data_IF_236000881596
#
_entry.id   IF_236000881596
#
_cell.length_a   1.000
_cell.length_b   1.000
_cell.length_c   1.000
_cell.angle_alpha   90.00
_cell.angle_beta   90.00
_cell.angle_gamma   90.00
#
_symmetry.space_group_name_H-M   'P 1'
#
loop_
_entity.id
_entity.type
_entity.pdbx_description
1 polymer ?
#
# COMPACT_ATOMS: atom_id res chain seq x y z
N UNK A 1 7.25 -5.66 -17.21
CA UNK A 1 5.69 -5.39 -16.54
C UNK A 1 5.71 -4.15 -15.57
N UNK A 2 4.80 -2.99 -16.37
CA UNK A 2 4.96 -2.09 -15.14
C UNK A 2 4.18 -2.27 -14.01
N UNK A 3 4.66 -2.05 -12.75
CA UNK A 3 4.03 -2.68 -11.19
C UNK A 3 2.88 -1.12 -11.32
N UNK A 4 2.05 -1.62 -10.38
CA UNK A 4 1.03 -0.65 -9.24
C UNK A 4 1.55 -0.09 -8.43
N UNK A 5 1.08 0.98 -7.88
CA UNK A 5 1.58 1.46 -6.78
C UNK A 5 1.21 0.48 -5.33
N UNK A 6 0.17 -0.11 -5.20
CA UNK A 6 0.01 -1.20 -4.62
C UNK A 6 1.18 -2.17 -3.83
N UNK A 7 1.57 -2.80 -5.70
CA UNK A 7 2.64 -3.85 -5.84
C UNK A 7 3.35 -3.28 -5.01
N UNK A 8 4.59 -2.25 -5.56
CA UNK A 8 5.77 -1.46 -5.40
C UNK A 8 5.42 -1.25 -4.18
N UNK A 9 4.74 -0.69 -3.23
CA UNK A 9 4.79 -0.41 -1.96
C UNK A 9 4.81 -2.38 -1.24
N UNK A 10 3.63 -3.07 -0.85
CA UNK A 10 3.63 -4.29 -0.74
C UNK A 10 5.56 -4.69 -1.18
N UNK A 11 6.12 -4.71 -1.92
CA UNK A 11 7.39 -5.49 -1.85
C UNK A 11 8.39 -3.87 -1.42
N UNK A 12 8.58 -2.97 -1.28
CA UNK A 12 9.11 -2.36 -0.59
C UNK A 12 8.90 -2.67 0.97
N UNK A 13 7.68 -2.73 1.51
CA UNK A 13 7.62 -2.63 3.10
C UNK A 13 7.83 -3.76 3.29
N UNK A 14 7.10 -5.21 2.40
CA UNK A 14 7.56 -6.49 2.59
C UNK A 14 9.27 -6.51 3.09
N UNK A 15 10.03 -5.71 2.98
CA UNK A 15 11.77 -6.06 3.12
C UNK A 15 11.94 -7.16 4.61
N UNK A 16 11.21 -7.34 5.42
CA UNK A 16 11.33 -8.02 6.59
C UNK A 16 12.08 -9.59 6.50
N UNK A 17 12.27 -10.26 7.15
CA UNK A 17 12.55 -11.73 7.09
C UNK A 17 10.95 -12.29 7.23
N UNK A 18 9.99 -11.39 7.61
CA UNK A 18 8.55 -11.87 7.99
C UNK A 18 7.88 -10.45 7.25
N UNK A 19 7.21 -10.53 5.63
CA UNK A 19 7.09 -10.04 5.26
C UNK A 19 5.10 -9.57 5.75
N UNK A 20 4.84 -10.57 6.83
CA UNK A 20 3.48 -10.40 7.38
C UNK A 20 3.34 -8.89 8.45
N UNK A 21 4.52 -8.30 8.72
CA UNK A 21 4.78 -7.62 9.59
C UNK A 21 3.98 -6.84 8.99
N UNK A 22 3.53 -6.22 8.02
CA UNK A 22 2.78 -5.39 6.92
C UNK A 22 1.18 -5.74 7.60
N UNK A 23 0.67 -7.08 7.99
CA UNK A 23 -0.80 -6.95 7.96
C UNK A 23 -1.04 -7.07 9.62
N UNK A 24 0.25 -6.67 10.63
CA UNK A 24 0.30 -6.49 12.27
C UNK A 24 0.26 -5.13 12.18
N UNK A 25 0.73 -4.69 11.78
CA UNK A 25 1.00 -2.80 11.60
C UNK A 25 0.15 -2.03 10.81
N UNK A 26 -1.06 -1.26 11.30
CA UNK A 26 -1.79 -0.61 11.46
C UNK A 26 -1.64 0.38 10.40
N UNK A 27 -0.84 0.92 10.81
CA UNK A 27 -0.11 2.10 9.68
C UNK A 27 0.75 1.63 8.70
N UNK A 28 0.96 0.50 8.42
CA UNK A 28 1.50 0.34 6.92
C UNK A 28 0.68 -0.53 6.58
N UNK A 29 -0.46 -1.15 6.87
CA UNK A 29 -2.03 -1.48 6.56
C UNK A 29 -2.67 -0.43 5.96
N UNK A 30 -2.83 1.14 6.10
CA UNK A 30 -3.63 1.97 6.27
C UNK A 30 -2.72 2.20 4.50
N UNK A 31 -1.86 2.66 4.55
CA UNK A 31 -1.03 3.06 3.26
C UNK A 31 -1.21 1.92 2.31
N UNK A 32 -1.49 0.64 2.54
CA UNK A 32 -1.12 -0.42 1.55
C UNK A 32 -3.00 0.17 1.08
N UNK A 33 -3.98 -0.01 1.88
CA UNK A 33 -5.46 0.47 1.72
C UNK A 33 -5.50 1.52 0.35
N UNK A 34 -4.71 2.71 1.13
CA UNK A 34 -4.69 3.65 0.47
C UNK A 34 -4.12 3.34 -1.44
N UNK A 35 -2.66 2.75 -1.40
CA UNK A 35 -2.53 2.48 -2.44
C UNK A 35 -3.25 1.66 -3.33
N UNK A 36 -4.10 0.68 -2.86
CA UNK A 36 -4.97 -0.07 -3.94
C UNK A 36 -6.47 0.60 -3.66
N UNK A 37 -6.80 1.86 -3.26
CA UNK A 37 -7.81 2.66 -3.58
C UNK A 37 -6.96 3.70 -4.65
N UNK A 38 -5.91 3.89 -4.69
CA UNK A 38 -5.46 4.82 -5.81
C UNK A 38 -5.06 4.34 -7.50
N UNK A 39 -5.26 2.82 -7.18
CA UNK A 39 -4.94 1.93 -8.60
C UNK A 39 -6.04 1.83 -8.93
N UNK A 40 -7.43 1.39 -8.63
CA UNK A 40 -8.19 1.35 -8.51
C UNK A 40 -9.19 2.35 -9.20
N UNK A 41 -9.10 4.12 -8.26
CA UNK A 41 -9.23 5.44 -9.11
C UNK A 41 -8.20 5.48 -10.09
N UNK A 42 -7.01 5.29 -10.38
CA UNK A 42 -6.35 5.72 -11.52
C UNK A 42 -6.49 4.41 -12.48
N UNK A 43 -6.97 2.96 -12.63
CA UNK A 43 -7.84 2.82 -13.51
C UNK A 43 -8.88 3.06 -14.00
N UNK A 44 -9.95 4.13 -13.28
CA UNK A 44 -11.22 4.29 -13.57
C UNK A 44 -12.00 3.49 -12.62
N UNK A 45 -11.72 2.56 -12.53
CA UNK A 45 -12.65 1.40 -11.89
C UNK A 45 -13.79 2.06 -10.90
N UNK A 46 -13.45 3.26 -9.77
CA UNK A 46 -13.79 3.87 -8.72
C UNK A 46 -13.90 5.44 -9.02
N UNK A 47 -14.87 6.04 -8.91
CA UNK A 47 -14.14 7.25 -8.41
C UNK A 47 -14.82 7.58 -6.91
N UNK A 48 -14.83 8.81 -6.19
CA UNK A 48 -15.16 9.03 -5.25
C UNK A 48 -16.47 10.32 -5.64
N UNK A 49 -17.80 10.18 -5.18
CA UNK A 49 -18.92 10.87 -5.60
C UNK A 49 -18.81 12.36 -4.37
N UNK A 50 -19.99 12.82 -5.02
CA UNK A 50 -20.11 13.76 -4.09
C UNK A 50 -20.85 14.12 -2.99
N UNK A 51 -21.74 12.85 -2.45
CA UNK A 51 -22.19 12.58 -1.12
C UNK A 51 -20.74 11.40 -0.15
N UNK A 52 -19.81 11.96 -0.70
CA UNK A 52 -18.80 11.18 0.16
C UNK A 52 -19.04 9.42 0.25
N UNK A 53 -19.51 9.03 -0.87
CA UNK A 53 -19.47 7.44 -1.24
C UNK A 53 -18.21 6.81 -2.36
N UNK A 54 -17.91 5.76 -2.23
CA UNK A 54 -17.30 4.99 -3.57
C UNK A 54 -18.45 4.63 -4.21
N UNK A 55 -18.46 5.18 -5.34
CA UNK A 55 -18.48 5.08 -6.91
C UNK A 55 -18.06 3.57 -8.13
N UNK A 56 -18.91 2.77 -7.88
CA UNK A 56 -18.28 1.95 -8.80
C UNK A 56 -18.49 2.25 -10.34
N UNK A 57 -17.43 2.52 -11.22
CA UNK A 57 -17.75 2.87 -12.48
C UNK A 57 -17.29 2.02 -13.81
N UNK A 58 -16.35 1.22 -14.05
CA UNK A 58 -15.82 0.24 -14.35
C UNK A 58 -15.98 -1.08 -13.77
N UNK A 59 -15.42 -2.52 -14.18
CA UNK A 59 -15.08 -3.73 -13.86
C UNK A 59 -13.74 -3.95 -13.47
N UNK A 60 -13.37 -4.62 -12.84
CA UNK A 60 -11.71 -4.66 -12.51
C UNK A 60 -11.25 -4.85 -13.87
N UNK A 61 -9.68 -4.30 -14.31
CA UNK A 61 -8.99 -5.09 -15.26
C UNK A 61 -8.28 -6.35 -14.59
N UNK A 62 -7.75 -6.77 -15.41
CA UNK A 62 -7.03 -8.44 -15.40
C UNK A 62 -5.98 -7.74 -14.18
N UNK A 63 -5.33 -6.73 -14.97
CA UNK A 63 -4.10 -6.43 -14.00
C UNK A 63 -4.42 -6.18 -12.40
N UNK A 64 -5.63 -6.36 -11.86
CA UNK A 64 -5.57 -5.72 -11.10
C UNK A 64 -6.59 -6.67 -10.05
N UNK A 65 -6.58 -7.74 -10.40
CA UNK A 65 -7.32 -9.14 -9.77
C UNK A 65 -6.75 -9.39 -8.75
N UNK A 66 -5.79 -8.68 -8.03
CA UNK A 66 -5.16 -9.42 -6.73
C UNK A 66 -6.26 -8.50 -5.68
N UNK A 67 -6.77 -6.89 -5.98
CA UNK A 67 -7.81 -6.29 -5.76
C UNK A 67 -9.80 -6.88 -5.69
N UNK A 68 -9.30 -8.15 -6.19
CA UNK A 68 -11.49 -8.81 -6.09
C UNK A 68 -11.63 -8.43 -5.04
N UNK A 69 -10.78 -9.32 -3.71
CA UNK A 69 -11.40 -8.90 -2.71
C UNK A 69 -11.78 -7.95 -1.59
N UNK A 70 -10.90 -6.58 -2.42
CA UNK A 70 -11.59 -5.15 -2.57
C UNK A 70 -12.33 -4.76 -2.46
N UNK A 71 -12.24 -4.84 -3.94
CA UNK A 71 -13.96 -4.83 -4.88
C UNK A 71 -14.98 -5.69 -4.17
N UNK A 72 -14.95 -6.68 -3.73
CA UNK A 72 -16.06 -7.35 -3.00
C UNK A 72 -16.90 -6.78 -1.89
N UNK A 73 -15.50 -6.28 -0.92
CA UNK A 73 -16.13 -5.29 0.20
C UNK A 73 -16.26 -4.37 -0.24
N UNK A 74 -16.03 -3.18 -1.61
CA UNK A 74 -16.84 -1.98 -1.67
C UNK A 74 -17.87 -2.10 -2.25
N UNK A 75 -18.57 -3.46 -2.88
CA UNK A 75 -19.39 -3.46 -3.65
C UNK A 75 -20.89 -3.87 -2.75
N UNK A 76 -19.97 -4.89 -1.59
CA UNK A 76 -21.17 -5.42 -0.92
C UNK A 76 -21.75 -3.65 0.35
N UNK A 77 -20.75 -2.76 0.01
CA UNK A 77 -20.73 -1.51 1.13
C UNK A 77 -21.16 -0.40 0.57
N UNK A 78 -21.16 -0.97 -0.69
CA UNK A 78 -21.97 0.53 -1.72
C UNK A 78 -22.60 1.86 -1.38
N UNK A 79 -23.35 1.57 -0.35
CA UNK A 79 -24.23 2.53 0.04
C UNK A 79 -24.07 3.60 1.06
N UNK A 80 -22.29 2.66 1.77
CA UNK A 80 -21.58 3.39 3.01
C UNK A 80 -20.80 4.29 2.98
N UNK A 81 -20.40 5.55 3.60
CA UNK A 81 -19.24 6.48 3.37
C UNK A 81 -17.95 6.07 3.41
N UNK A 82 -17.22 6.54 2.62
CA UNK A 82 -15.85 6.32 2.48
C UNK A 82 -14.94 5.93 3.57
N UNK A 83 -15.39 6.95 4.82
CA UNK A 83 -14.66 6.42 5.46
C UNK A 83 -15.09 5.05 6.55
N UNK A 84 -16.22 4.45 6.30
CA UNK A 84 -16.54 3.49 6.77
C UNK A 84 -16.15 2.39 6.01
N UNK A 85 -16.51 2.60 4.73
CA UNK A 85 -15.73 1.30 3.90
C UNK A 85 -14.39 1.31 4.14
N UNK A 86 -12.96 2.57 4.13
CA UNK A 86 -11.84 2.31 4.28
C UNK A 86 -11.81 1.86 5.75
N UNK A 87 -12.78 2.07 6.73
CA UNK A 87 -12.57 1.36 8.32
C UNK A 87 -12.50 -0.24 7.71
N UNK A 88 -13.78 -0.37 7.43
CA UNK A 88 -13.75 -1.80 6.49
C UNK A 88 -12.52 -2.70 6.14
N UNK A 89 -11.89 -2.13 4.99
CA UNK A 89 -10.94 -2.08 4.28
C UNK A 89 -9.91 -2.61 5.14
N UNK A 90 -9.55 -1.49 6.37
CA UNK A 90 -8.59 -1.64 6.90
C UNK A 90 -8.65 -2.68 8.29
N UNK A 91 -9.78 -2.81 8.62
CA UNK A 91 -10.23 -3.94 9.56
C UNK A 91 -10.08 -5.07 9.20
N UNK A 92 -11.04 -5.67 7.90
CA UNK A 92 -10.66 -7.28 7.79
C UNK A 92 -9.09 -7.42 7.28
N UNK A 93 -8.81 -8.34 8.29
CA UNK A 93 -8.02 -9.45 8.39
C UNK A 93 -7.76 -10.20 6.77
N UNK A 94 -9.44 -10.61 6.85
CA UNK A 94 -9.46 -11.40 5.64
C UNK A 94 -8.75 -11.46 4.60
N UNK A 95 -9.66 -10.13 3.93
CA UNK A 95 -9.06 -8.69 2.77
C UNK A 95 -8.08 -8.83 2.63
N UNK A 96 -7.21 -8.82 3.27
CA UNK A 96 -5.84 -7.73 3.54
C UNK A 96 -4.75 -9.31 3.53
N UNK A 97 -5.30 -10.86 3.78
CA UNK A 97 -4.64 -11.68 3.88
C UNK A 97 -4.74 -12.49 2.15
N UNK A 98 -6.41 -12.45 1.70
CA UNK A 98 -6.43 -12.73 0.31
C UNK A 98 -5.51 -11.48 -0.64
N UNK A 99 -5.66 -10.22 -0.75
CA UNK A 99 -5.00 -9.35 -1.08
C UNK A 99 -3.09 -10.13 -1.12
N UNK A 100 -2.56 -9.96 -0.25
CA UNK A 100 -1.00 -10.56 0.58
C UNK A 100 -0.80 -11.73 -0.38
N UNK A 101 -2.09 -12.66 0.03
CA UNK A 101 -1.54 -13.91 -0.73
C UNK A 101 -1.89 -13.72 -2.34
N UNK A 102 -2.33 -13.07 -2.42
CA UNK A 102 -2.89 -12.98 -4.41
C UNK A 102 -1.03 -12.43 -4.92
N UNK A 103 -0.82 -11.44 -4.26
CA UNK A 103 0.74 -10.55 -4.13
C UNK A 103 1.51 -11.30 -4.18
N UNK A 104 1.69 -12.13 -3.17
CA UNK A 104 2.66 -12.89 -3.30
C UNK A 104 2.68 -14.12 -4.02
N UNK A 105 1.81 -14.48 -4.58
CA UNK A 105 1.51 -15.77 -5.41
C UNK A 105 2.02 -15.32 -6.90
N UNK A 106 1.43 -14.30 -7.34
CA UNK A 106 2.16 -13.44 -8.25
C UNK A 106 3.60 -13.07 -8.58
N UNK A 107 3.56 -13.04 -7.27
CA UNK A 107 5.47 -12.51 -7.69
C UNK A 107 6.51 -13.97 -7.72
N UNK A 108 5.60 -14.60 -6.98
CA UNK A 108 6.45 -15.86 -6.54
C UNK A 108 6.38 -16.82 -8.45
N UNK A 109 5.30 -16.84 -8.72
CA UNK A 109 5.18 -17.45 -10.27
C UNK A 109 6.33 -16.77 -10.55
N UNK A 110 6.40 -14.64 -10.84
CA UNK A 110 7.24 -14.58 -11.25
C UNK A 110 8.93 -14.29 -11.23
N UNK A 111 8.81 -15.11 -10.05
CA UNK A 111 10.67 -15.60 -9.68
C UNK A 111 11.00 -13.91 -8.41
N UNK A 112 9.95 -12.94 -8.38
CA UNK A 112 10.54 -11.89 -7.71
C UNK A 112 10.31 -11.90 -5.81
N UNK A 113 10.16 -12.84 -5.64
CA UNK A 113 10.00 -13.18 -4.04
C UNK A 113 10.21 -14.39 -4.05
N UNK A 114 10.52 -14.72 -2.98
CA UNK A 114 10.55 -16.35 -2.21
C UNK A 114 9.59 -16.62 -1.32
N UNK A 115 9.11 -17.86 -1.96
CA UNK A 115 7.68 -18.21 -0.44
C UNK A 115 9.15 -19.17 0.67
N UNK A 116 8.63 -18.73 1.97
CA UNK A 116 9.17 -19.14 2.75
C UNK A 116 7.45 -19.54 3.66
N UNK A 117 7.78 -20.84 4.99
CA UNK A 117 6.88 -21.06 5.97
C UNK A 117 7.54 -20.86 7.29
N UNK A 118 6.68 -20.05 7.66
CA UNK A 118 7.03 -19.40 9.31
C UNK A 118 6.27 -20.04 9.89
N UNK A 119 6.75 -20.32 11.60
CA UNK A 119 5.55 -20.48 12.73
C UNK A 119 6.22 -22.41 13.41
N UNK A 120 5.87 -22.15 14.73
CA UNK A 120 6.17 -23.69 15.51
C UNK A 120 5.07 -24.48 14.98
N UNK A 121 4.16 -24.00 15.18
CA UNK A 121 2.72 -24.41 15.18
C UNK A 121 1.94 -24.86 14.18
N UNK A 122 1.64 -23.24 13.46
CA UNK A 122 1.06 -23.48 12.53
C UNK A 122 2.01 -22.62 11.08
N UNK A 123 2.47 -23.44 10.05
CA UNK A 123 3.40 -23.13 8.85
C UNK A 123 2.77 -22.35 8.01
N UNK A 124 2.68 -20.58 8.13
CA UNK A 124 2.19 -19.82 7.51
C UNK A 124 2.99 -19.47 6.06
N UNK A 125 2.81 -19.28 4.85
CA UNK A 125 2.95 -18.58 3.72
C UNK A 125 3.54 -17.20 4.11
N UNK A 126 4.99 -17.36 3.44
CA UNK A 126 5.47 -15.58 4.08
C UNK A 126 6.02 -15.58 2.35
N UNK A 127 6.13 -14.22 1.67
CA UNK A 127 6.66 -13.84 0.46
C UNK A 127 8.02 -12.58 0.79
N UNK A 128 8.63 -13.34 0.71
CA UNK A 128 10.02 -12.01 0.79
C UNK A 128 10.79 -12.28 -0.62
N UNK A 129 10.73 -10.30 -0.72
CA UNK A 129 10.91 -9.82 -2.13
C UNK A 129 12.80 -10.43 -2.17
N UNK A 130 13.12 -10.59 -3.32
CA UNK A 130 14.35 -10.93 -3.29
C UNK A 130 15.37 -9.54 -3.52
N UNK A 131 16.58 -9.34 -3.15
CA UNK A 131 17.27 -8.06 -3.09
C UNK A 131 17.33 -7.31 -4.57
N UNK A 132 17.28 -8.02 -5.52
CA UNK A 132 17.11 -7.71 -6.86
C UNK A 132 16.11 -6.98 -7.47
N UNK A 133 15.09 -7.53 -7.01
CA UNK A 133 13.17 -6.91 -7.31
C UNK A 133 13.28 -5.69 -6.04
N UNK A 134 13.74 -5.45 -5.21
CA UNK A 134 13.87 -4.36 -4.50
C UNK A 134 14.44 -3.15 -4.91
N UNK A 135 15.79 -3.60 -5.34
CA UNK A 135 16.56 -2.67 -6.26
C UNK A 135 16.27 -2.19 -7.06
N UNK A 136 15.61 -2.97 -7.58
CA UNK A 136 14.40 -2.64 -9.27
C UNK A 136 13.88 -1.46 -8.73
N UNK A 137 13.17 -1.35 -8.05
CA UNK A 137 11.81 -0.71 -7.57
C UNK A 137 12.83 0.84 -7.11
N UNK A 138 13.46 0.67 -6.03
CA UNK A 138 14.62 1.59 -5.86
C UNK A 138 15.15 2.70 -7.11
N UNK A 139 15.77 1.80 -7.54
CA UNK A 139 16.45 2.48 -9.02
C UNK A 139 15.48 3.24 -10.17
N UNK A 140 14.37 2.70 -10.00
CA UNK A 140 12.81 3.04 -11.05
C UNK A 140 12.85 4.29 -10.33
N UNK A 141 12.31 4.40 -8.61
CA UNK A 141 12.14 5.67 -7.72
C UNK A 141 13.14 6.35 -7.85
N UNK A 142 14.19 6.51 -7.90
CA UNK A 142 15.34 6.96 -7.95
C UNK A 142 15.43 7.94 -9.37
N UNK A 143 15.74 7.46 -10.55
CA UNK A 143 15.52 7.59 -11.55
C UNK A 143 14.66 8.53 -12.15
N UNK A 144 13.70 8.12 -11.69
CA UNK A 144 12.12 9.32 -12.31
C UNK A 144 12.42 10.58 -11.47
N UNK A 145 12.77 10.13 -9.88
CA UNK A 145 12.89 11.24 -9.19
C UNK A 145 13.78 12.29 -9.09
N UNK A 146 15.12 11.82 -9.63
CA UNK A 146 16.35 12.55 -9.72
C UNK A 146 15.98 12.94 -11.77
N UNK A 147 14.76 12.89 -12.45
CA UNK A 147 14.84 13.25 -13.74
C UNK A 147 15.53 12.28 -14.76
N UNK A 148 16.34 11.54 -14.75
CA UNK A 148 17.07 10.54 -15.42
C UNK A 148 16.22 9.23 -16.64
N UNK A 149 14.72 9.61 -15.96
CA UNK A 149 13.66 8.77 -16.36
C UNK A 149 12.26 9.63 -16.10
N UNK A 150 11.57 9.53 -17.61
CA UNK A 150 10.42 10.17 -17.43
C UNK A 150 9.44 9.76 -16.06
N UNK A 151 9.00 10.66 -15.17
CA UNK A 151 8.33 10.26 -14.29
C UNK A 151 6.89 9.60 -14.32
N UNK A 152 6.17 8.71 -14.26
CA UNK A 152 4.93 8.04 -14.17
C UNK A 152 4.10 8.06 -13.03
N UNK A 153 3.02 7.75 -13.43
CA UNK A 153 1.73 7.61 -12.23
C UNK A 153 2.34 7.46 -10.81
N UNK A 154 2.41 6.04 -11.44
CA UNK A 154 2.64 5.04 -9.77
C UNK A 154 3.59 5.27 -9.47
N UNK A 155 5.05 5.75 -10.06
CA UNK A 155 5.94 6.35 -9.12
C UNK A 155 5.79 7.50 -8.30
N UNK A 156 5.20 8.28 -8.84
CA UNK A 156 4.75 9.41 -8.09
C UNK A 156 3.79 9.06 -7.00
N UNK A 157 2.43 8.27 -7.02
CA UNK A 157 1.85 7.60 -5.98
C UNK A 157 2.89 7.04 -5.02
N UNK A 158 3.66 6.01 -5.21
CA UNK A 158 4.48 4.91 -4.42
C UNK A 158 5.51 6.15 -3.64
N UNK A 159 6.00 7.03 -4.29
CA UNK A 159 6.87 8.13 -3.54
C UNK A 159 6.11 9.28 -2.67
N UNK A 160 4.96 9.02 -2.91
CA UNK A 160 4.49 10.23 -2.03
C UNK A 160 3.63 9.07 -1.13
N UNK A 161 3.64 7.93 -1.01
CA UNK A 161 2.69 7.12 0.31
C UNK A 161 4.07 6.48 0.51
N UNK A 162 5.43 6.68 0.41
CA UNK A 162 6.30 5.92 0.97
C UNK A 162 6.96 7.36 2.10
N UNK A 163 6.96 8.33 1.49
CA UNK A 163 6.77 10.17 2.50
C UNK A 163 6.11 9.88 3.43
N UNK A 164 4.88 9.90 3.30
CA UNK A 164 3.72 10.45 4.64
C UNK A 164 3.84 9.20 5.41
N UNK A 165 3.98 7.88 4.78
CA UNK A 165 4.51 6.22 5.58
C UNK A 165 5.50 6.35 6.72
N UNK A 166 6.44 7.22 6.24
CA UNK A 166 7.47 7.59 6.95
C UNK A 166 8.82 6.10 6.08
N UNK A 167 8.14 5.40 5.52
CA UNK A 167 8.76 4.41 4.72
C UNK A 167 9.88 4.58 3.67
N UNK A 168 10.33 5.86 3.00
CA UNK A 168 11.38 6.04 2.53
C UNK A 168 12.50 5.32 2.87
N UNK A 169 12.82 5.92 3.95
CA UNK A 169 13.65 5.24 4.82
C UNK A 169 14.45 3.93 4.72
N UNK A 170 13.30 2.89 3.98
CA UNK A 170 13.83 1.83 3.49
C UNK A 170 14.54 1.82 1.94
N UNK A 171 15.00 2.59 1.43
CA UNK A 171 15.09 2.69 0.08
C UNK A 171 16.10 3.75 0.11
N UNK A 172 16.14 4.93 0.93
CA UNK A 172 16.65 6.11 0.65
C UNK A 172 17.70 6.75 1.94
N UNK A 173 18.37 7.06 1.82
CA UNK A 173 19.51 8.04 2.52
C UNK A 173 19.10 9.07 2.81
N UNK A 174 19.09 10.06 4.47
CA UNK A 174 18.48 11.25 4.73
C UNK A 174 18.69 12.26 3.29
N UNK A 175 19.19 12.41 2.73
CA UNK A 175 20.25 13.73 1.72
C UNK A 175 19.25 13.20 0.53
N UNK A 176 19.20 12.15 -0.10
CA UNK A 176 18.06 11.66 -1.43
C UNK A 176 16.87 11.87 -0.75
N UNK A 177 16.44 11.30 0.50
CA UNK A 177 14.82 11.68 0.82
C UNK A 177 14.34 13.51 0.81
N UNK A 178 15.47 13.74 0.85
CA UNK A 178 15.36 14.84 1.24
C UNK A 178 14.99 15.96 -0.12
N UNK A 179 15.82 15.14 -1.75
CA UNK A 179 15.70 15.59 -2.78
C UNK A 179 14.12 15.10 -3.05
N UNK A 180 13.98 14.04 -3.18
CA UNK A 180 13.07 13.48 -3.31
C UNK A 180 11.51 14.12 -2.88
N UNK A 181 11.52 14.80 -1.99
CA UNK A 181 10.53 15.06 -1.10
C UNK A 181 10.31 16.63 -2.02
N UNK A 182 10.96 17.39 -2.24
CA UNK A 182 11.45 18.78 -2.77
C UNK A 182 10.76 18.53 -4.28
N UNK A 183 11.42 17.26 -4.62
CA UNK A 183 10.70 16.95 -6.57
C UNK A 183 9.41 17.08 -6.06
N UNK A 184 8.61 16.20 -5.14
CA UNK A 184 7.21 15.81 -4.86
C UNK A 184 6.47 16.97 -5.17
N UNK A 185 6.93 17.52 -4.37
CA UNK A 185 6.41 19.35 -3.85
C UNK A 185 6.32 19.74 -5.23
N UNK A 186 7.15 20.18 -6.30
CA UNK A 186 6.95 20.64 -7.43
C UNK A 186 6.10 19.65 -8.01
N UNK A 187 6.23 18.60 -8.25
CA UNK A 187 5.16 17.46 -8.85
C UNK A 187 3.60 17.94 -8.35
N UNK A 188 3.55 18.44 -7.33
CA UNK A 188 2.19 18.16 -6.99
C UNK A 188 1.42 19.64 -7.47
N UNK A 189 2.35 20.35 -8.23
CA UNK A 189 1.96 22.21 -8.94
C UNK A 189 1.96 21.56 -9.88
N UNK A 190 2.18 20.27 -10.90
CA UNK A 190 2.15 20.24 -11.93
C UNK A 190 0.83 19.88 -12.64
N UNK A 191 0.03 20.75 -13.71
CA UNK A 191 -0.97 19.67 -14.08
C UNK A 191 -1.42 18.69 -14.75
N UNK A 192 -0.70 18.09 -14.92
CA UNK A 192 -0.15 16.28 -15.11
C UNK A 192 -0.62 15.56 -14.06
N UNK A 193 0.02 15.90 -13.02
CA UNK A 193 -0.45 15.24 -11.50
C UNK A 193 -1.59 16.03 -10.71
N UNK A 194 -2.01 16.83 -11.34
CA UNK A 194 -3.50 17.31 -10.53
C UNK A 194 -4.30 16.71 -9.76
N UNK A 195 -4.91 15.40 -10.65
CA UNK A 195 -6.09 15.01 -10.33
C UNK A 195 -5.61 13.65 -9.42
N UNK A 196 -4.77 12.56 -10.05
CA UNK A 196 -3.84 11.86 -8.98
C UNK A 196 -3.59 12.76 -7.51
N UNK A 197 -3.45 13.89 -7.52
CA UNK A 197 -2.84 15.10 -6.52
C UNK A 197 -4.35 14.83 -5.37
N UNK A 198 -5.42 15.06 -6.01
CA UNK A 198 -6.45 15.05 -5.54
C UNK A 198 -7.12 14.31 -4.68
N UNK A 199 -7.17 12.89 -5.24
CA UNK A 199 -7.15 11.51 -5.20
C UNK A 199 -6.51 11.42 -3.52
N UNK A 200 -4.94 11.22 -3.99
CA UNK A 200 -3.99 11.32 -3.11
C UNK A 200 -4.39 11.67 -1.37
N UNK A 201 -4.51 13.28 -1.93
CA UNK A 201 -4.98 13.69 -0.92
C UNK A 201 -6.51 13.83 -0.02
N UNK A 202 -7.71 13.71 -0.93
CA UNK A 202 -9.04 12.73 -0.22
C UNK A 202 -9.05 11.94 0.24
N UNK A 203 -8.00 10.88 -0.39
CA UNK A 203 -8.05 9.81 0.12
C UNK A 203 -7.59 9.21 2.07
N UNK A 204 -5.85 9.92 1.40
CA UNK A 204 -4.79 9.97 2.05
C UNK A 204 -5.74 11.01 3.45
N UNK A 205 -6.71 11.92 3.53
CA UNK A 205 -7.52 12.60 4.78
C UNK A 205 -8.66 11.56 5.54
N UNK A 206 -9.48 10.84 4.42
CA UNK A 206 -10.11 9.94 4.79
C UNK A 206 -9.55 8.45 6.02
N UNK A 207 -8.39 8.21 5.42
CA UNK A 207 -7.38 7.25 6.27
C UNK A 207 -6.77 7.55 7.32
N UNK A 208 -6.16 8.90 7.29
CA UNK A 208 -5.65 9.14 8.24
C UNK A 208 -6.19 9.46 9.33
N UNK A 209 -7.76 9.72 9.22
CA UNK A 209 -9.05 9.56 10.67
C UNK A 209 -9.53 8.01 10.61
N UNK A 210 -9.42 7.34 9.79
CA UNK A 210 -9.90 6.44 9.82
C UNK A 210 -9.00 5.42 10.67
N UNK A 211 -7.70 5.42 10.40
CA UNK A 211 -6.35 5.06 10.66
C UNK A 211 -6.41 5.41 12.56
N UNK A 212 -6.65 6.67 12.60
CA UNK A 212 -6.38 6.86 13.93
C UNK A 212 -7.58 6.12 14.66
N UNK A 213 -8.51 6.62 14.43
CA UNK A 213 -10.32 5.72 15.04
C UNK A 213 -9.52 4.17 15.30
N UNK A 214 -9.02 3.50 14.37
CA UNK A 214 -9.00 1.86 14.54
C UNK A 214 -7.44 1.69 15.32
N UNK A 215 -6.00 2.87 15.57
CA UNK A 215 -5.58 2.60 16.45
C UNK A 215 -5.89 2.78 17.92
N UNK A 216 -6.92 3.74 17.89
CA UNK A 216 -7.14 3.80 19.64
C UNK A 216 -8.06 2.83 19.99
N UNK A 217 -9.10 2.10 19.20
CA UNK A 217 -10.26 1.07 19.42
C UNK A 217 -9.04 -0.43 19.63
N UNK A 218 -7.87 -0.40 19.53
CA UNK A 218 -6.76 -1.85 19.73
C UNK A 218 -6.18 -1.52 20.97
N UNK A 219 -6.90 -2.31 21.62
CA UNK A 219 -6.38 -1.95 23.27
C UNK A 219 -4.68 -2.48 23.10
N UNK A 220 -3.91 -1.90 23.61
CA UNK A 220 -2.48 -2.12 23.93
C UNK A 220 -2.12 -3.71 24.40
N UNK A 221 -3.22 -4.58 24.46
CA UNK A 221 -3.13 -6.04 24.99
C UNK A 221 -2.29 -6.82 23.35
N UNK A 222 -2.26 -6.28 22.59
CA UNK A 222 -1.41 -7.21 21.96
C UNK A 222 0.13 -6.71 21.61
N UNK A 223 0.33 -6.30 22.39
CA UNK A 223 1.89 -5.72 22.81
C UNK A 223 1.99 -6.45 24.43
N UNK A 224 1.68 -7.67 24.03
CA UNK A 224 2.79 -8.50 25.12
C UNK A 224 4.05 -8.34 24.83
N UNK A 225 4.70 -7.62 26.13
CA UNK A 225 6.16 -8.00 26.12
C UNK A 225 6.20 -9.11 26.36
N UNK A 226 6.47 -10.04 25.71
CA UNK A 226 7.41 -11.64 26.43
C UNK A 226 8.59 -10.81 26.75
N UNK A 227 8.40 -10.94 28.24
CA UNK A 227 9.40 -10.67 29.86
C UNK A 227 9.69 -12.22 29.53
N UNK A 228 10.69 -12.30 28.64
CA UNK A 228 11.91 -13.58 29.16
C UNK A 228 11.98 -13.49 30.61
N UNK A 229 11.59 -13.77 31.63
CA UNK A 229 12.38 -13.83 32.88
C UNK A 229 12.68 -14.76 32.67
N UNK A 230 14.45 -15.19 32.84
CA UNK A 230 15.49 -15.31 33.05
C UNK A 230 15.22 -16.46 34.08
N UNK A 231 15.85 -17.70 34.23
CA UNK A 231 15.94 -18.84 35.14
C UNK A 231 17.59 -18.75 34.85
#
# INVERSE_FOLDING_TARGET
MALTTAEMYFLITSKSKDSRVMLKNVRLRAYLVDSCLLDLAAAGVIKLGEDNRIEIIDNLPHKLYFLNSFMDLIIRNKNEDVDTIMAKLLQNIDVMKHTYMALGEQFYEGGHVLEKKKGLVHKVRTFVPKNQTNQEIIDTIYDQMMGSAPMTVNVYCLAKMLTVSRQLKLCFKSRERRVISTRLKRLSEHPEYNHIQELIDTFGEHMRNVAALVAKEQPASYMTKTNTSTI
#
